data_IF_074297960983
#
_entry.id   IF_074297960983
#
_cell.length_a   1.000
_cell.length_b   1.000
_cell.length_c   1.000
_cell.angle_alpha   90.00
_cell.angle_beta   90.00
_cell.angle_gamma   90.00
#
_symmetry.space_group_name_H-M   'P 1'
#
loop_
_entity.id
_entity.type
_entity.pdbx_description
1 polymer ?
#
# COMPACT_ATOMS: atom_id res chain seq x y z
N UNK A 1 14.63 -18.51 -14.91
CA UNK A 1 14.52 -17.36 -14.79
C UNK A 1 13.34 -16.63 -14.98
N UNK A 2 13.13 -17.31 -16.25
CA UNK A 2 11.45 -16.33 -16.92
C UNK A 2 10.26 -15.96 -16.05
N UNK A 3 9.52 -16.90 -15.04
CA UNK A 3 9.38 -16.75 -14.00
C UNK A 3 9.41 -15.78 -12.57
N UNK A 4 10.64 -14.95 -12.90
CA UNK A 4 11.11 -14.06 -11.81
C UNK A 4 11.20 -12.64 -12.41
N UNK A 5 10.76 -12.04 -13.57
CA UNK A 5 11.30 -11.27 -14.39
C UNK A 5 9.64 -10.56 -14.82
N UNK A 6 9.48 -9.53 -13.91
CA UNK A 6 8.14 -8.67 -14.22
C UNK A 6 8.74 -7.47 -14.84
N UNK A 7 8.15 -6.94 -16.06
CA UNK A 7 8.26 -5.66 -16.70
C UNK A 7 7.10 -5.12 -16.88
N UNK A 8 7.18 -3.75 -16.05
CA UNK A 8 5.44 -3.06 -16.08
C UNK A 8 4.68 -3.03 -16.90
N UNK A 9 5.22 -3.38 -18.32
CA UNK A 9 4.41 -2.96 -19.73
C UNK A 9 3.71 -4.29 -19.70
N UNK A 10 4.62 -5.59 -19.43
CA UNK A 10 3.69 -6.46 -19.47
C UNK A 10 2.59 -6.91 -18.27
N UNK A 11 2.45 -6.08 -17.24
CA UNK A 11 1.70 -6.29 -16.06
C UNK A 11 -0.18 -6.49 -16.24
N UNK A 12 -0.85 -6.62 -16.69
CA UNK A 12 -2.06 -6.49 -16.22
C UNK A 12 -3.25 -5.92 -14.87
N UNK A 13 -3.56 -4.50 -15.10
CA UNK A 13 -4.00 -4.27 -13.74
C UNK A 13 -5.54 -4.86 -13.59
N UNK A 14 -5.88 -4.77 -11.73
CA UNK A 14 -7.10 -5.00 -11.65
C UNK A 14 -7.78 -3.25 -11.95
N UNK A 15 -9.14 -3.69 -12.38
CA UNK A 15 -9.83 -2.00 -12.52
C UNK A 15 -10.99 -2.00 -10.98
N UNK A 16 -11.04 -2.94 -11.20
CA UNK A 16 -12.22 -3.47 -9.36
C UNK A 16 -11.76 -4.25 -8.43
N UNK A 17 -10.36 -3.64 -7.84
CA UNK A 17 -9.23 -4.70 -6.53
C UNK A 17 -10.59 -4.68 -5.57
N UNK A 18 -11.01 -3.83 -5.26
CA UNK A 18 -12.04 -3.30 -3.62
C UNK A 18 -13.25 -2.93 -3.81
N UNK A 19 -13.79 -3.30 -2.54
CA UNK A 19 -15.21 -2.96 -3.27
C UNK A 19 -15.68 -1.64 -3.22
N UNK A 20 -15.02 -0.78 -2.90
CA UNK A 20 -15.11 0.91 -3.16
C UNK A 20 -14.91 1.19 -4.89
N UNK A 21 -14.22 0.23 -5.41
CA UNK A 21 -13.37 0.51 -6.66
C UNK A 21 -14.64 1.43 -8.09
N UNK A 22 -16.08 1.20 -7.39
CA UNK A 22 -17.01 1.96 -8.73
C UNK A 22 -17.15 3.96 -7.70
N UNK A 23 -16.97 3.63 -6.48
CA UNK A 23 -16.99 4.95 -5.91
C UNK A 23 -16.38 6.01 -6.71
N UNK A 24 -17.04 7.16 -6.75
CA UNK A 24 -15.86 8.51 -7.45
C UNK A 24 -15.04 8.54 -6.06
N UNK A 25 -13.66 9.01 -6.85
CA UNK A 25 -12.53 9.47 -6.18
C UNK A 25 -11.76 7.62 -6.54
N UNK A 26 -12.29 6.57 -6.36
CA UNK A 26 -11.37 5.19 -6.20
C UNK A 26 -11.74 4.55 -7.79
N UNK A 27 -12.58 4.95 -8.46
CA UNK A 27 -12.74 4.18 -9.79
C UNK A 27 -12.05 4.53 -11.13
N UNK A 28 -11.07 5.29 -10.96
CA UNK A 28 -9.71 5.51 -11.89
C UNK A 28 -8.58 5.49 -11.14
N UNK A 29 -8.61 4.01 -10.50
CA UNK A 29 -7.26 3.64 -10.13
C UNK A 29 -7.10 2.19 -11.20
N UNK A 30 -6.13 1.65 -11.13
CA UNK A 30 -5.33 0.32 -11.07
C UNK A 30 -4.52 -0.13 -10.30
N UNK A 31 -4.29 -1.02 -10.08
CA UNK A 31 -3.89 -2.05 -9.07
C UNK A 31 -3.16 -2.88 -9.80
N UNK A 32 -2.10 -3.21 -9.55
CA UNK A 32 -0.76 -4.39 -10.19
C UNK A 32 -0.77 -5.24 -9.18
N UNK A 33 -0.61 -6.67 -9.38
CA UNK A 33 -0.06 -7.68 -8.33
C UNK A 33 1.29 -7.92 -9.22
N UNK A 34 1.94 -7.89 -8.64
CA UNK A 34 3.63 -7.80 -9.34
C UNK A 34 4.37 -9.41 -8.80
N UNK A 35 4.92 -9.15 -7.01
CA UNK A 35 4.69 -10.40 -6.24
C UNK A 35 3.56 -10.86 -5.53
N UNK A 36 2.88 -11.76 -5.99
CA UNK A 36 2.24 -12.70 -4.35
C UNK A 36 0.49 -11.90 -5.16
N UNK A 37 -0.14 -11.98 -4.61
CA UNK A 37 -1.53 -11.32 -4.45
C UNK A 37 -2.05 -10.23 -3.87
N UNK A 38 -0.79 -9.67 -3.29
CA UNK A 38 -1.31 -8.43 -2.27
C UNK A 38 -2.65 -8.75 -1.59
N UNK A 39 -3.47 -7.34 -0.97
CA UNK A 39 -4.43 -7.73 -0.15
C UNK A 39 -5.96 -7.02 -1.68
N UNK A 40 -5.59 -7.46 -2.28
CA UNK A 40 -7.22 -6.81 -3.46
C UNK A 40 -7.97 -8.32 -3.00
N UNK A 41 -9.41 -7.81 -3.09
CA UNK A 41 -10.64 -8.58 -2.84
C UNK A 41 -11.03 -8.97 -4.17
N UNK A 42 -10.41 -8.82 -5.29
CA UNK A 42 -10.67 -9.32 -6.82
C UNK A 42 -9.76 -10.62 -6.92
N UNK A 43 -10.68 -11.64 -6.29
CA UNK A 43 -9.97 -12.57 -6.60
C UNK A 43 -9.56 -13.57 -8.31
N UNK A 44 -10.03 -12.67 -9.25
CA UNK A 44 -9.52 -12.72 -10.45
C UNK A 44 -8.34 -11.99 -10.89
N UNK A 45 -7.91 -11.36 -10.12
CA UNK A 45 -6.58 -10.17 -10.69
C UNK A 45 -5.38 -11.45 -10.96
N UNK A 46 -4.56 -10.77 -11.93
CA UNK A 46 -3.10 -11.18 -12.69
C UNK A 46 -2.27 -11.51 -11.63
N UNK A 47 -1.88 -12.17 -11.48
CA UNK A 47 -0.25 -12.00 -10.47
C UNK A 47 1.19 -12.37 -11.14
N UNK A 48 1.70 -11.33 -11.62
CA UNK A 48 2.66 -11.47 -12.52
C UNK A 48 3.65 -12.55 -12.01
N UNK A 49 3.84 -12.94 -10.90
CA UNK A 49 5.33 -13.41 -10.15
C UNK A 49 4.47 -14.20 -8.83
N UNK A 50 3.80 -15.55 -8.59
CA UNK A 50 2.65 -15.87 -7.76
C UNK A 50 3.57 -17.33 -6.77
N UNK A 51 4.91 -17.12 -7.09
CA UNK A 51 5.78 -17.93 -5.89
C UNK A 51 5.69 -16.78 -4.79
N UNK A 52 5.76 -17.69 -3.43
CA UNK A 52 6.20 -16.75 -1.95
C UNK A 52 7.71 -16.78 -2.15
N UNK A 53 7.49 -15.12 -1.40
CA UNK A 53 9.11 -14.61 -1.09
C UNK A 53 9.23 -14.31 -0.18
N UNK A 54 7.98 -14.28 1.08
CA UNK A 54 8.31 -13.76 2.71
C UNK A 54 7.36 -12.46 2.26
N UNK A 55 7.23 -11.40 0.77
CA UNK A 55 6.18 -10.62 0.73
C UNK A 55 5.41 -10.06 -0.48
N UNK A 56 4.72 -9.75 -0.27
CA UNK A 56 3.78 -9.27 -1.65
C UNK A 56 4.66 -8.06 -2.13
N UNK A 57 4.42 -7.81 -3.70
CA UNK A 57 5.24 -5.99 -3.90
C UNK A 57 3.58 -6.31 -5.30
N UNK A 58 3.18 -5.04 -5.16
CA UNK A 58 2.36 -4.18 -5.86
C UNK A 58 2.65 -2.99 -6.47
N UNK A 59 1.38 -2.61 -7.01
CA UNK A 59 1.62 -0.99 -7.80
C UNK A 59 0.38 -0.40 -7.93
N UNK A 60 -0.07 0.67 -7.82
CA UNK A 60 -0.96 1.43 -7.96
C UNK A 60 -1.19 2.84 -8.83
N UNK A 61 -1.46 3.07 -9.41
CA UNK A 61 -1.48 3.97 -10.81
C UNK A 61 -3.19 5.06 -10.40
N UNK A 62 -2.77 6.01 -10.20
CA UNK A 62 -4.04 6.47 -10.34
C UNK A 62 -4.16 8.35 -11.22
N UNK A 63 -5.37 8.53 -11.77
CA UNK A 63 -5.57 9.58 -12.51
C UNK A 63 -5.81 10.42 -10.85
N UNK A 64 -5.65 11.83 -11.08
CA UNK A 64 -5.96 12.87 -10.00
C UNK A 64 -6.76 12.50 -9.03
N UNK A 65 -6.85 12.88 -7.74
CA UNK A 65 -8.31 12.83 -7.13
C UNK A 65 -8.85 11.08 -6.97
N UNK A 66 -8.01 10.59 -7.12
CA UNK A 66 -7.98 9.21 -7.25
C UNK A 66 -7.00 8.10 -6.10
N UNK A 67 -7.24 7.28 -5.56
CA UNK A 67 -7.07 6.52 -4.64
C UNK A 67 -7.99 5.44 -3.62
N UNK A 68 -7.39 5.41 -2.45
CA UNK A 68 -8.06 4.32 -1.78
C UNK A 68 -8.73 4.56 -0.46
N UNK A 69 -9.96 4.26 -0.03
CA UNK A 69 -10.75 4.56 0.95
C UNK A 69 -10.18 4.20 2.36
N UNK A 70 -10.65 4.74 3.27
CA UNK A 70 -9.99 4.45 4.93
C UNK A 70 -10.45 3.03 5.30
N UNK A 71 -9.08 2.69 5.58
CA UNK A 71 -9.32 0.80 5.32
C UNK A 71 -8.15 0.45 6.55
N UNK A 72 -7.99 -0.87 7.23
CA UNK A 72 -7.15 -1.18 7.92
C UNK A 72 -6.75 -2.40 7.76
N UNK A 73 -5.45 -3.07 7.88
CA UNK A 73 -5.25 -4.45 7.53
C UNK A 73 -3.97 -4.89 8.57
N UNK A 74 -3.47 -5.78 9.18
CA UNK A 74 -2.72 -6.89 10.20
C UNK A 74 -1.30 -6.44 10.02
N UNK A 75 -1.02 -6.33 8.57
CA UNK A 75 0.12 -6.52 8.08
C UNK A 75 0.88 -5.43 7.49
N UNK A 76 2.45 -4.95 7.80
CA UNK A 76 2.99 -3.79 7.36
C UNK A 76 2.60 -3.81 6.25
N UNK A 77 2.39 -2.48 5.50
CA UNK A 77 2.80 -1.70 4.43
C UNK A 77 3.08 -0.74 4.63
N UNK A 78 4.55 -0.34 2.99
CA UNK A 78 5.27 0.58 2.51
C UNK A 78 4.76 0.96 1.95
N UNK A 79 4.94 2.26 1.00
CA UNK A 79 4.30 2.50 0.23
C UNK A 79 5.69 3.59 -0.23
N UNK A 80 6.19 3.10 -1.66
CA UNK A 80 6.96 3.92 -2.32
C UNK A 80 6.24 4.95 -3.37
N UNK A 81 6.97 6.18 -3.23
CA UNK A 81 6.44 6.93 -4.42
C UNK A 81 7.11 7.33 -5.66
N UNK A 82 6.81 6.22 -6.88
CA UNK A 82 7.61 6.41 -7.33
C UNK A 82 7.53 7.50 -8.63
N UNK A 83 5.97 8.26 -8.89
CA UNK A 83 5.90 9.31 -9.58
C UNK A 83 4.72 9.92 -9.21
N UNK A 84 4.24 11.22 -9.15
CA UNK A 84 3.33 12.06 -8.40
C UNK A 84 3.84 12.91 -7.23
N UNK A 85 2.43 13.25 -6.65
CA UNK A 85 2.39 13.85 -5.42
C UNK A 85 1.56 13.08 -4.97
N UNK A 86 1.56 12.42 -3.66
CA UNK A 86 0.56 11.83 -2.83
C UNK A 86 -0.09 12.26 -1.71
N UNK A 87 -1.20 12.29 -1.16
CA UNK A 87 -1.96 12.81 -0.25
C UNK A 87 -2.21 11.24 0.56
N UNK A 88 -1.38 10.35 1.63
CA UNK A 88 -1.94 9.88 3.15
C UNK A 88 -2.83 10.75 3.88
N UNK A 89 -3.62 10.06 4.42
CA UNK A 89 -4.35 10.59 5.42
C UNK A 89 -5.17 9.08 6.17
N UNK A 90 -5.22 9.48 7.74
CA UNK A 90 -5.58 8.31 8.52
C UNK A 90 -6.07 8.69 9.91
N UNK A 91 -6.04 7.75 10.52
CA UNK A 91 -7.67 7.95 11.53
C UNK A 91 -9.00 6.96 10.92
N UNK A 92 -9.99 6.59 11.59
CA UNK A 92 -11.41 6.33 11.12
C UNK A 92 -12.43 7.48 10.61
N UNK A 93 -11.74 9.06 11.09
CA UNK A 93 -12.39 9.74 10.26
C UNK A 93 -11.53 10.64 9.19
N UNK A 94 -10.09 10.24 9.10
CA UNK A 94 -9.33 11.05 7.85
C UNK A 94 -8.73 12.18 8.05
N UNK A 95 -8.68 12.64 9.52
CA UNK A 95 -8.52 14.04 9.62
C UNK A 95 -7.16 14.32 9.68
N UNK A 96 -6.03 13.37 10.21
CA UNK A 96 -4.78 13.82 9.95
C UNK A 96 -4.12 12.96 8.51
N UNK A 97 -3.46 14.03 8.12
CA UNK A 97 -2.71 13.49 6.68
C UNK A 97 -1.50 14.32 6.45
N UNK A 98 -0.57 13.65 5.44
CA UNK A 98 0.40 14.28 4.78
C UNK A 98 0.86 14.08 3.64
N UNK A 99 1.48 15.04 2.48
CA UNK A 99 1.48 15.20 1.51
C UNK A 99 3.15 14.72 1.59
N UNK A 100 3.11 13.48 0.16
CA UNK A 100 4.68 12.96 -0.09
C UNK A 100 4.66 12.84 -1.81
N UNK A 101 6.25 13.38 -1.98
CA UNK A 101 6.14 13.23 -3.31
C UNK A 101 7.01 12.00 -3.98
N UNK A 102 7.51 12.09 -4.98
CA UNK A 102 8.20 11.23 -5.98
C UNK A 102 9.68 11.39 -5.03
N UNK A 103 9.55 10.10 -4.41
CA UNK A 103 11.33 9.40 -3.81
C UNK A 103 11.08 9.25 -2.73
N UNK A 104 9.69 9.62 -2.17
CA UNK A 104 9.74 9.68 -0.59
C UNK A 104 9.10 7.93 -0.53
N UNK A 105 9.18 7.91 0.87
CA UNK A 105 8.56 6.40 0.97
C UNK A 105 8.02 7.24 2.96
N UNK A 106 6.82 5.82 2.70
CA UNK A 106 6.20 5.96 4.15
C UNK A 106 5.93 4.45 4.68
N UNK A 107 6.22 4.56 5.54
CA UNK A 107 5.48 2.73 6.46
C UNK A 107 4.47 2.95 7.64
N UNK A 108 3.14 2.64 6.90
CA UNK A 108 1.93 2.84 7.64
C UNK A 108 1.91 1.91 8.74
N UNK A 109 2.39 2.53 9.87
CA UNK A 109 1.62 1.35 10.93
C UNK A 109 0.41 0.62 10.76
N UNK A 110 0.45 -0.48 10.98
CA UNK A 110 -0.61 -1.78 11.19
C UNK A 110 -1.63 -1.02 12.54
N UNK A 111 -2.96 -2.01 12.39
CA UNK A 111 -4.10 -1.52 13.15
C UNK A 111 -4.46 -0.42 13.12
N UNK A 112 -4.42 0.58 11.81
CA UNK A 112 -4.42 2.02 11.97
C UNK A 112 -5.17 2.04 10.24
N UNK A 113 -6.62 2.69 10.54
CA UNK A 113 -7.37 3.38 9.61
C UNK A 113 -5.93 4.35 8.55
N UNK A 114 -6.02 3.73 7.26
CA UNK A 114 -4.94 4.92 6.47
C UNK A 114 -5.75 5.16 5.29
N UNK A 115 -5.67 5.73 4.31
CA UNK A 115 -5.84 6.00 2.88
C UNK A 115 -4.95 6.87 2.01
N UNK A 116 -4.94 7.03 0.83
CA UNK A 116 -4.22 7.66 0.15
C UNK A 116 -4.98 8.01 -1.35
N UNK A 117 -4.63 9.21 -1.63
CA UNK A 117 -4.94 10.23 -2.98
C UNK A 117 -3.92 10.50 -3.14
N UNK A 118 -4.22 10.49 -4.58
CA UNK A 118 -3.17 11.15 -5.89
C UNK A 118 -3.86 12.48 -6.06
N UNK A 119 -2.99 13.31 -5.51
CA UNK A 119 -2.72 14.97 -4.85
C UNK A 119 -2.42 15.69 -6.16
N UNK A 120 -2.11 15.09 -7.41
CA UNK A 120 -0.97 16.07 -8.26
C UNK A 120 -2.25 15.86 -9.43
N UNK A 121 -1.76 16.76 -10.44
CA UNK A 121 -2.59 17.33 -11.74
C UNK A 121 -2.19 15.87 -12.92
N UNK A 122 -1.70 14.70 -12.95
CA UNK A 122 -1.11 14.04 -13.87
C UNK A 122 -1.12 12.87 -13.16
N UNK A 123 -1.49 11.38 -14.07
CA UNK A 123 -1.71 10.28 -13.13
C UNK A 123 -0.39 9.73 -12.35
N UNK A 124 -0.53 9.60 -10.94
CA UNK A 124 0.71 8.88 -10.63
C UNK A 124 0.55 7.65 -9.92
N UNK A 125 2.11 6.76 -9.78
CA UNK A 125 2.40 5.97 -9.28
C UNK A 125 3.14 5.35 -8.28
N UNK A 126 2.56 4.87 -7.48
CA UNK A 126 3.48 4.37 -6.16
C UNK A 126 3.43 2.60 -6.30
N UNK A 127 4.24 2.34 -5.62
CA UNK A 127 4.55 1.02 -5.23
C UNK A 127 4.32 0.65 -3.78
N UNK A 128 3.90 -0.78 -3.80
CA UNK A 128 3.56 -0.95 -2.52
C UNK A 128 4.24 -2.59 -2.01
N UNK A 129 4.77 -2.19 -0.87
CA UNK A 129 5.25 -3.25 -0.36
C UNK A 129 4.37 -3.85 0.97
N UNK A 130 3.82 -5.52 1.10
CA UNK A 130 3.20 -5.86 1.95
C UNK A 130 4.10 -7.02 3.27
N UNK A 131 4.26 -7.11 4.30
CA UNK A 131 5.30 -8.29 5.08
C UNK A 131 4.34 -9.80 5.03
N UNK A 132 4.93 -10.65 4.51
CA UNK A 132 4.72 -11.85 4.79
C UNK A 132 4.59 -12.52 3.47
N UNK A 133 3.98 -13.64 2.93
CA UNK A 133 3.27 -14.23 1.94
C UNK A 133 1.77 -14.23 2.00
N UNK A 134 0.73 -14.03 3.42
CA UNK A 134 -0.16 -13.93 3.76
C UNK A 134 -0.37 -12.59 3.35
N UNK A 135 -1.54 -11.58 3.18
CA UNK A 135 -1.23 -10.36 2.78
C UNK A 135 -2.83 -9.63 4.17
N UNK A 136 -3.24 -10.63 4.55
CA UNK A 136 -3.96 -11.02 5.91
C UNK A 136 -5.67 -10.38 5.29
N UNK A 137 -6.34 -9.80 6.13
CA UNK A 137 -7.61 -9.28 5.38
C UNK A 137 -7.92 -7.71 5.93
N UNK A 138 -8.17 -6.74 4.76
CA UNK A 138 -9.28 -5.43 4.51
C UNK A 138 -10.00 -5.49 5.87
N UNK A 139 -9.78 -4.39 7.15
CA UNK A 139 -11.17 -4.09 7.94
C UNK A 139 -11.28 -2.40 7.11
N UNK A 140 -12.43 -2.73 6.52
CA UNK A 140 -13.09 -1.20 5.98
C UNK A 140 -13.96 -0.57 6.56
N UNK A 141 -13.43 1.32 7.25
CA UNK A 141 -14.45 1.66 7.52
C UNK A 141 -15.88 1.66 7.47
N UNK A 142 -16.70 1.96 8.29
CA UNK A 142 -18.20 1.43 8.15
C UNK A 142 -18.83 2.26 6.53
N UNK A 143 -18.76 3.35 7.05
CA UNK A 143 -19.15 4.59 5.95
C UNK A 143 -18.35 4.26 4.36
N UNK A 144 -17.17 3.53 4.17
CA UNK A 144 -17.22 3.03 2.90
C UNK A 144 -18.05 2.16 2.35
N UNK A 145 -18.29 0.93 2.96
CA UNK A 145 -19.10 -0.32 3.31
C UNK A 145 -20.31 0.48 2.61
N UNK A 146 -21.23 0.95 3.04
CA UNK A 146 -22.37 1.91 2.98
C UNK A 146 -22.14 2.89 1.55
N UNK A 147 -21.26 3.10 1.54
CA UNK A 147 -21.14 3.63 -0.40
C UNK A 147 -21.10 3.02 -1.13
N UNK A 148 -20.30 1.77 -1.06
CA UNK A 148 -19.99 1.06 -1.98
C UNK A 148 -21.48 0.00 -1.98
N UNK A 149 -22.06 -0.27 -1.12
CA UNK A 149 -23.17 -0.87 -1.73
C UNK A 149 -24.09 -0.12 -2.12
N UNK A 150 -24.21 1.13 -2.53
CA UNK A 150 -24.91 2.26 -2.95
C UNK A 150 -24.55 2.17 -4.33
N UNK A 151 -23.27 1.68 -5.11
CA UNK A 151 -23.05 1.10 -6.12
C UNK A 151 -23.32 -0.02 -6.65
N UNK A 152 -23.58 -0.92 -6.32
CA UNK A 152 -23.83 -2.34 -6.03
C UNK A 152 -22.81 -3.21 -5.69
N UNK A 153 -21.68 -2.41 -4.78
CA UNK A 153 -20.51 -3.54 -5.06
C UNK A 153 -20.75 -3.50 -3.13
N UNK A 154 -20.70 -4.90 -2.52
CA UNK A 154 -20.04 -5.05 -1.74
C UNK A 154 -19.12 -6.42 -0.83
N UNK A 155 -18.81 -6.73 0.29
CA UNK A 155 -17.71 -8.01 0.43
C UNK A 155 -18.87 -8.74 0.85
N UNK A 156 -18.61 -10.03 1.14
CA UNK A 156 -19.28 -11.17 1.32
C UNK A 156 -18.92 -11.63 3.04
N UNK A 157 -19.49 -12.74 3.78
CA UNK A 157 -19.02 -12.62 5.12
C UNK A 157 -17.77 -13.32 5.31
N UNK A 158 -17.00 -13.85 3.72
CA UNK A 158 -15.84 -14.54 3.98
C UNK A 158 -14.85 -13.68 3.42
N UNK A 159 -15.16 -12.10 2.71
CA UNK A 159 -14.61 -11.36 2.28
C UNK A 159 -14.59 -11.40 0.91
N UNK A 160 -15.15 -11.96 0.65
CA UNK A 160 -14.89 -11.94 -1.43
C UNK A 160 -15.46 -10.89 -1.71
N UNK A 161 -15.75 -10.40 -2.60
CA UNK A 161 -16.25 -9.00 -3.24
C UNK A 161 -17.32 -9.66 -4.43
N UNK A 162 -18.39 -9.15 -4.53
CA UNK A 162 -19.78 -9.24 -5.31
C UNK A 162 -19.84 -7.90 -5.66
N UNK A 163 -20.63 -7.79 -6.65
CA UNK A 163 -21.53 -6.96 -7.57
C UNK A 163 -22.79 -7.42 -8.15
N UNK A 164 -23.53 -6.99 -6.88
CA UNK A 164 -25.19 -7.41 -6.57
C UNK A 164 -25.93 -7.08 -8.11
N UNK A 165 -25.46 -5.83 -8.29
CA UNK A 165 -26.21 -5.25 -9.88
C UNK A 165 -26.20 -6.38 -11.21
N UNK A 166 -25.05 -7.50 -10.87
CA UNK A 166 -25.61 -8.34 -12.31
C UNK A 166 -25.00 -9.86 -11.20
N UNK A 167 -24.99 -9.89 -10.03
CA UNK A 167 -24.77 -11.20 -9.34
C UNK A 167 -26.14 -11.16 -8.39
N UNK A 168 -26.55 -12.81 -8.23
CA UNK A 168 -26.74 -12.96 -6.92
C UNK A 168 -26.03 -13.60 -5.29
N UNK A 169 -26.36 -13.36 -4.67
CA UNK A 169 -25.66 -13.95 -3.39
C UNK A 169 -25.37 -15.45 -3.29
N UNK A 170 -24.34 -15.53 -3.39
CA UNK A 170 -24.45 -17.84 -3.03
C UNK A 170 -25.00 -17.73 -1.88
N UNK A 171 -25.45 -18.85 -2.01
CA UNK A 171 -25.93 -20.00 -1.09
C UNK A 171 -24.91 -20.34 -0.04
N UNK A 172 -25.82 -19.72 1.56
CA UNK A 172 -25.06 -19.94 2.37
C UNK A 172 -23.93 -18.72 2.98
N UNK A 173 -24.39 -17.51 1.79
CA UNK A 173 -23.11 -16.43 2.34
C UNK A 173 -24.20 -15.01 3.15
N UNK A 174 -23.94 -14.25 3.38
CA UNK A 174 -24.36 -13.26 3.67
C UNK A 174 -23.58 -11.91 3.31
N UNK A 175 -24.00 -11.07 3.30
CA UNK A 175 -23.27 -9.44 3.61
C UNK A 175 -22.67 -9.03 4.33
N UNK A 176 -21.05 -9.19 4.56
CA UNK A 176 -20.15 -8.70 5.87
C UNK A 176 -20.95 -7.55 6.66
N UNK A 177 -21.80 -7.49 7.38
CA UNK A 177 -22.05 -6.31 8.60
C UNK A 177 -20.30 -5.73 8.70
N UNK A 178 -20.85 -4.12 8.73
CA UNK A 178 -19.85 -3.23 9.44
C UNK A 178 -18.82 -3.26 10.34
N UNK A 179 -18.49 -3.04 10.94
CA UNK A 179 -17.41 -3.22 12.23
C UNK A 179 -18.54 -2.33 13.04
N UNK A 180 -18.51 -2.49 14.25
CA UNK A 180 -19.26 -1.26 15.78
C UNK A 180 -18.65 0.01 16.05
N UNK A 181 -18.98 1.17 16.27
CA UNK A 181 -18.39 2.20 16.73
C UNK A 181 -16.91 1.63 17.89
N UNK A 182 -17.54 0.71 18.81
CA UNK A 182 -16.56 0.16 19.52
C UNK A 182 -15.41 -0.77 19.28
N UNK A 183 -15.49 -1.36 18.35
CA UNK A 183 -14.58 -2.29 17.59
C UNK A 183 -13.73 -1.03 16.90
N UNK A 184 -14.24 0.13 16.27
CA UNK A 184 -13.56 1.33 15.73
C UNK A 184 -12.36 2.18 16.60
N UNK A 185 -12.96 2.00 17.99
CA UNK A 185 -12.21 2.63 18.97
C UNK A 185 -10.92 1.72 19.52
N UNK A 186 -10.80 0.41 18.93
CA UNK A 186 -9.66 -0.19 19.56
C UNK A 186 -8.43 -0.66 18.22
N UNK A 187 -8.64 0.68 17.41
CA UNK A 187 -7.52 1.15 16.23
C UNK A 187 -6.35 2.03 17.12
N UNK A 188 -5.69 2.05 16.19
CA UNK A 188 -4.75 3.34 16.53
C UNK A 188 -5.13 4.21 16.11
N UNK A 189 -4.82 5.38 16.58
CA UNK A 189 -4.82 6.78 15.81
C UNK A 189 -3.33 7.22 16.02
N UNK A 190 -2.29 7.75 15.59
CA UNK A 190 -1.09 8.95 15.30
C UNK A 190 -1.40 10.20 14.81
N UNK A 191 -0.92 11.18 15.77
CA UNK A 191 -0.58 12.27 15.48
C UNK A 191 0.58 12.07 14.23
N UNK A 192 0.51 13.53 13.43
CA UNK A 192 1.47 13.74 12.81
C UNK A 192 2.97 13.42 13.23
N UNK A 193 3.44 14.18 14.28
CA UNK A 193 4.59 13.90 14.78
C UNK A 193 5.11 12.43 15.30
N UNK A 194 4.13 11.81 15.57
CA UNK A 194 3.80 10.19 15.58
C UNK A 194 4.42 9.62 14.55
N UNK A 195 3.99 9.92 13.33
CA UNK A 195 4.23 9.32 12.16
C UNK A 195 5.13 9.08 11.55
N UNK A 196 6.17 10.89 11.70
CA UNK A 196 7.29 11.28 11.01
C UNK A 196 8.13 10.17 10.97
N UNK A 197 8.52 9.42 11.94
CA UNK A 197 9.24 8.38 12.17
C UNK A 197 9.62 6.91 11.22
N UNK A 198 8.37 7.05 10.75
CA UNK A 198 7.61 6.16 9.79
C UNK A 198 8.25 6.69 8.37
N UNK A 199 8.60 7.51 8.29
CA UNK A 199 8.63 8.76 6.65
C UNK A 199 10.13 8.98 6.55
N UNK A 200 10.79 7.92 5.68
CA UNK A 200 11.73 8.98 4.66
C UNK A 200 11.27 10.23 3.80
N UNK A 201 12.22 10.89 3.86
CA UNK A 201 11.62 12.03 2.74
C UNK A 201 13.20 12.23 1.57
N UNK A 202 13.28 12.23 0.65
CA UNK A 202 13.88 11.84 -0.59
C UNK A 202 15.02 13.44 -0.30
N UNK A 203 14.23 14.16 -0.14
CA UNK A 203 15.54 15.84 0.16
C UNK A 203 15.77 15.63 1.05
N UNK A 204 16.00 14.73 2.06
CA UNK A 204 16.59 14.64 3.36
C UNK A 204 18.17 13.40 2.77
N UNK A 205 17.90 12.71 1.95
CA UNK A 205 19.00 11.53 1.34
C UNK A 205 20.31 11.58 2.36
N UNK A 206 21.01 13.16 2.11
CA UNK A 206 21.97 13.58 2.43
C UNK A 206 22.66 12.75 3.58
N UNK A 207 21.47 13.81 4.27
CA UNK A 207 22.08 13.09 5.80
C UNK A 207 21.51 11.42 6.15
N UNK A 208 21.68 10.65 5.71
CA UNK A 208 21.12 9.17 5.52
C UNK A 208 22.07 8.27 4.88
N UNK A 209 22.78 8.81 4.14
CA UNK A 209 24.22 7.98 3.33
C UNK A 209 25.21 7.66 3.51
N UNK A 210 25.17 6.25 3.54
CA UNK A 210 26.38 5.66 4.06
C UNK A 210 27.47 4.84 3.11
N UNK A 211 28.65 5.42 3.11
CA UNK A 211 29.35 5.35 2.04
C UNK A 211 29.85 3.95 1.95
N UNK A 212 29.94 3.15 1.03
CA UNK A 212 30.15 1.50 1.02
C UNK A 212 31.58 1.24 0.22
N UNK A 213 31.90 2.53 -0.92
CA UNK A 213 33.04 2.23 -1.43
C UNK A 213 33.17 3.61 -2.10
N UNK A 214 33.98 4.05 -2.79
CA UNK A 214 34.32 5.18 -3.76
C UNK A 214 33.00 5.77 -4.34
N UNK A 215 32.29 4.63 -5.12
CA UNK A 215 31.55 4.99 -6.50
C UNK A 215 30.08 4.60 -5.98
N UNK A 216 29.39 4.15 -4.88
CA UNK A 216 28.26 3.46 -4.13
C UNK A 216 28.25 4.31 -2.54
N UNK A 217 27.04 4.38 -2.51
CA UNK A 217 26.42 5.02 -1.00
C UNK A 217 25.29 3.83 -0.95
N UNK A 218 25.08 3.94 -0.32
CA UNK A 218 23.82 3.18 0.84
C UNK A 218 23.05 3.78 1.42
N UNK A 219 21.76 4.15 1.34
CA UNK A 219 20.78 3.99 2.38
C UNK A 219 19.38 2.84 2.85
N UNK A 220 20.13 2.70 4.13
CA UNK A 220 19.18 1.67 4.86
C UNK A 220 17.81 2.56 4.91
N UNK A 221 16.37 2.74 4.32
CA UNK A 221 15.31 2.91 4.50
C UNK A 221 14.62 2.40 5.58
N UNK A 222 14.13 1.57 5.54
CA UNK A 222 12.99 0.37 6.50
C UNK A 222 14.26 -0.86 6.74
N UNK A 223 13.95 -1.13 8.27
CA UNK A 223 14.12 -2.67 8.53
C UNK A 223 14.33 -2.41 10.23
N UNK A 224 15.14 -3.65 10.46
CA UNK A 224 15.40 -3.96 12.14
C UNK A 224 16.47 -3.01 12.25
N UNK A 225 17.22 -2.39 13.16
CA UNK A 225 18.07 -1.79 13.63
C UNK A 225 19.05 -2.98 13.71
N UNK A 226 20.00 -2.97 12.62
CA UNK A 226 21.39 -3.40 12.87
C UNK A 226 22.58 -3.44 13.83
N UNK A 227 23.01 -4.31 14.05
CA UNK A 227 23.74 -4.36 15.31
C UNK A 227 24.84 -3.27 15.27
N UNK A 228 25.49 -2.92 14.22
CA UNK A 228 26.28 -1.91 13.63
C UNK A 228 25.76 -0.63 13.44
N UNK A 229 26.29 0.42 13.99
CA UNK A 229 25.97 1.64 14.16
C UNK A 229 25.71 2.59 12.45
N UNK A 230 26.77 1.98 11.36
CA UNK A 230 26.90 2.33 10.41
C UNK A 230 25.76 2.17 9.15
N UNK A 231 24.42 1.30 9.16
CA UNK A 231 23.80 0.84 8.83
C UNK A 231 22.04 0.92 9.64
N UNK A 232 22.19 2.04 10.51
CA UNK A 232 20.90 2.05 11.07
C UNK A 232 20.05 2.32 10.21
N UNK A 233 18.98 1.69 10.03
CA UNK A 233 17.43 1.93 9.27
C UNK A 233 17.10 3.49 9.99
N UNK A 234 16.70 4.30 8.58
CA UNK A 234 15.50 5.53 8.74
C UNK A 234 13.89 5.48 9.44
N UNK A 235 13.67 4.06 8.88
CA UNK A 235 12.54 3.71 9.53
C UNK A 235 12.84 2.59 10.59
N UNK A 236 13.18 2.21 11.52
CA UNK A 236 13.49 1.36 12.60
C UNK A 236 11.59 0.58 12.55
N UNK A 237 11.60 -0.24 12.41
CA UNK A 237 10.44 -1.18 12.26
C UNK A 237 10.57 -2.44 11.65
N UNK A 238 9.98 -3.65 12.19
CA UNK A 238 10.21 -4.87 12.05
C UNK A 238 8.62 -4.94 10.96
N UNK A 239 9.38 -5.46 9.38
CA UNK A 239 8.10 -5.43 8.41
C UNK A 239 8.32 -6.74 7.97
N UNK A 240 8.83 -7.71 8.62
CA UNK A 240 9.35 -9.16 7.63
C UNK A 240 10.36 -8.71 6.38
N UNK A 241 10.99 -7.40 5.91
CA UNK A 241 11.39 -7.41 5.03
C UNK A 241 12.31 -5.85 5.47
N UNK A 242 13.34 -5.71 4.75
CA UNK A 242 14.39 -4.67 4.65
C UNK A 242 14.48 -4.00 3.26
N UNK A 243 14.32 -2.50 3.19
CA UNK A 243 14.59 -1.95 2.10
C UNK A 243 15.67 -0.80 2.17
N UNK A 244 16.78 -0.54 1.13
CA UNK A 244 17.47 -0.05 1.01
C UNK A 244 17.91 0.58 -0.41
N UNK A 245 18.33 2.00 -0.51
CA UNK A 245 18.45 2.60 -1.95
C UNK A 245 20.30 2.14 -1.85
N UNK A 246 20.52 2.23 -3.17
CA UNK A 246 22.07 2.14 -3.55
C UNK A 246 22.11 3.06 -4.46
N UNK A 247 22.89 4.06 -4.17
CA UNK A 247 23.06 5.42 -5.38
C UNK A 247 24.41 5.09 -5.64
N UNK A 248 24.95 5.03 -6.66
CA UNK A 248 26.29 4.91 -7.57
C UNK A 248 26.19 5.98 -8.90
N UNK A 249 27.86 7.05 -8.49
CA UNK A 249 28.48 7.74 -9.14
C UNK A 249 28.81 7.36 -10.40
N UNK A 250 28.72 5.96 -10.78
CA UNK A 250 29.35 5.92 -12.49
C UNK A 250 27.97 4.66 -12.64
N UNK A 251 27.77 4.51 -13.77
CA UNK A 251 26.96 3.62 -14.25
C UNK A 251 27.45 2.42 -14.33
N UNK A 252 25.97 1.48 -13.44
CA UNK A 252 26.47 -0.02 -13.07
C UNK A 252 26.13 -0.80 -14.20
N UNK A 253 27.22 -0.82 -15.12
CA UNK A 253 26.96 -1.53 -16.46
C UNK A 253 27.18 -2.85 -15.99
N UNK A 254 26.83 -3.88 -15.44
CA UNK A 254 27.02 -5.73 -15.49
C UNK A 254 26.89 -6.17 -17.22
#
# INVERSE_FOLDING_TARGET
MKNRLAKFNELVPSTLPFVEGKLEGHKERKNYSIVGPGVAEDSKQFIKIAMPHSFNLGAVSALPQNGSGLHSHTTAEVFIIYSGRWRFYWGAEGKDEIILNAGDIISMPTNMFRAFENAGDEEGLIFVVLGGDDPGIITWVPSVLEKAKKTGMALLNDNSLIDLSINQIPEGKTILEPISQEEIKKFDNYKLDQLEKFIFKSSENSKYENKLNENINLIQILGNKFETKEFSPVINQDTGFNLSILKSSKSLIT
#
